data_IF_653410574163
#
_entry.id   IF_653410574163
#
_cell.length_a   1.000
_cell.length_b   1.000
_cell.length_c   1.000
_cell.angle_alpha   90.00
_cell.angle_beta   90.00
_cell.angle_gamma   90.00
#
_symmetry.space_group_name_H-M   'P 1'
#
loop_
_entity.id
_entity.type
_entity.pdbx_description
1 polymer ?
#
# COMPACT_ATOMS: atom_id res chain seq x y z
N UNK A 1 23.22 0.38 2.37
CA UNK A 1 24.19 -0.51 1.32
C UNK A 1 22.63 -1.19 0.94
N UNK A 2 22.49 -0.98 -0.88
CA UNK A 2 21.81 -2.04 -1.39
C UNK A 2 22.65 -2.54 -2.43
N UNK A 3 22.80 -2.96 -2.84
CA UNK A 3 21.81 -4.16 -2.81
C UNK A 3 22.29 -5.38 -2.16
N UNK A 4 21.80 -6.83 -1.60
CA UNK A 4 21.96 -7.45 -0.69
C UNK A 4 21.36 -8.80 -1.49
N UNK A 5 22.36 -10.12 -1.11
CA UNK A 5 21.94 -10.82 -1.97
C UNK A 5 22.21 -12.26 -0.71
N UNK A 6 20.94 -13.39 -0.59
CA UNK A 6 20.52 -14.14 0.66
C UNK A 6 21.12 -15.08 -0.01
N UNK A 7 22.03 -16.16 -0.09
CA UNK A 7 22.39 -17.41 -0.46
C UNK A 7 21.94 -18.44 0.20
N UNK A 8 21.78 -19.59 0.12
CA UNK A 8 21.50 -20.97 0.85
C UNK A 8 19.82 -21.25 0.68
N UNK A 9 19.34 -20.38 0.29
CA UNK A 9 17.82 -20.36 -0.20
C UNK A 9 17.35 -21.69 -0.79
N UNK A 10 16.39 -22.40 -0.12
CA UNK A 10 16.04 -23.72 -1.09
C UNK A 10 14.91 -23.30 -1.95
N UNK A 11 14.91 -24.27 -2.76
CA UNK A 11 14.01 -24.12 -3.91
C UNK A 11 12.42 -24.13 -3.24
N UNK A 12 11.71 -22.82 -3.64
CA UNK A 12 10.14 -22.81 -3.77
C UNK A 12 9.63 -21.26 -3.76
N UNK A 13 8.43 -21.51 -3.08
CA UNK A 13 7.93 -19.97 -2.87
C UNK A 13 7.93 -19.40 -1.67
N UNK A 14 9.12 -18.21 -1.43
CA UNK A 14 9.23 -17.37 0.03
C UNK A 14 8.69 -16.22 -0.25
N UNK A 15 8.18 -15.90 1.22
CA UNK A 15 7.56 -13.86 0.85
C UNK A 15 8.53 -13.45 1.51
N UNK A 16 9.25 -12.53 1.13
CA UNK A 16 10.55 -11.68 1.06
C UNK A 16 9.79 -10.28 1.65
N UNK A 17 10.12 -10.09 2.76
CA UNK A 17 9.48 -8.54 3.63
C UNK A 17 10.34 -7.29 3.84
N UNK A 18 10.38 -6.51 3.18
CA UNK A 18 11.34 -5.34 4.13
C UNK A 18 10.46 -4.48 4.47
N UNK A 19 11.38 -4.07 5.53
CA UNK A 19 10.89 -2.54 6.62
C UNK A 19 11.88 -1.96 6.77
N UNK A 20 11.55 -0.94 6.98
CA UNK A 20 12.75 0.52 7.15
C UNK A 20 11.40 1.37 8.18
N UNK A 21 12.62 1.79 8.83
CA UNK A 21 11.36 2.95 10.24
C UNK A 21 11.62 4.03 9.67
N UNK A 22 9.75 4.56 9.91
CA UNK A 22 9.25 5.58 8.85
C UNK A 22 8.79 5.56 7.48
N UNK A 23 8.66 3.95 6.91
CA UNK A 23 8.26 3.46 5.99
C UNK A 23 7.40 2.63 6.09
N UNK A 24 6.38 3.06 5.29
CA UNK A 24 5.69 0.99 5.40
C UNK A 24 5.76 -0.18 4.67
N UNK A 25 5.95 -0.90 5.62
CA UNK A 25 6.28 -2.37 4.92
C UNK A 25 6.03 -2.63 3.83
N UNK A 26 7.04 -3.57 2.77
CA UNK A 26 6.81 -4.08 1.06
C UNK A 26 6.72 -5.16 1.79
N UNK A 27 6.10 -6.27 1.36
CA UNK A 27 6.20 -7.45 0.96
C UNK A 27 5.35 -7.86 -0.71
N UNK A 28 6.45 -9.56 -0.98
CA UNK A 28 6.30 -10.16 -2.12
C UNK A 28 6.37 -11.58 -2.54
N UNK A 29 5.64 -12.23 -3.05
CA UNK A 29 6.25 -13.58 -3.16
C UNK A 29 7.18 -13.70 -4.20
N UNK A 30 7.99 -14.54 -3.90
CA UNK A 30 9.13 -14.82 -5.04
C UNK A 30 9.37 -16.27 -5.28
N UNK A 31 9.68 -16.90 -6.79
CA UNK A 31 9.83 -18.16 -6.52
C UNK A 31 11.00 -17.93 -6.99
N UNK A 32 12.32 -19.13 -6.01
CA UNK A 32 13.09 -19.64 -6.41
C UNK A 32 13.44 -20.85 -7.01
N UNK A 33 14.50 -20.77 -8.02
CA UNK A 33 14.50 -22.50 -8.48
C UNK A 33 15.70 -22.59 -7.75
N UNK A 34 15.98 -23.84 -8.04
CA UNK A 34 17.02 -24.78 -7.76
C UNK A 34 17.91 -24.31 -8.55
N UNK A 35 19.26 -23.80 -7.83
CA UNK A 35 20.67 -23.46 -8.50
C UNK A 35 20.42 -22.00 -8.89
N UNK A 36 19.07 -21.26 -9.29
CA UNK A 36 18.82 -20.01 -9.35
C UNK A 36 18.30 -19.14 -8.47
N UNK A 37 18.69 -17.76 -8.93
CA UNK A 37 18.72 -16.62 -8.08
C UNK A 37 17.74 -15.85 -8.76
N UNK A 38 17.09 -15.05 -7.37
CA UNK A 38 15.58 -14.68 -7.64
C UNK A 38 15.94 -13.57 -7.55
N UNK A 39 15.82 -12.40 -8.06
CA UNK A 39 15.52 -10.92 -7.94
C UNK A 39 14.43 -10.30 -7.47
N UNK A 40 14.66 -9.61 -6.20
CA UNK A 40 13.16 -8.56 -6.13
C UNK A 40 13.29 -7.08 -5.69
N UNK A 41 12.64 -6.21 -6.92
CA UNK A 41 12.78 -4.46 -5.98
C UNK A 41 12.16 -3.98 -5.75
N UNK A 42 12.10 -3.68 -4.28
CA UNK A 42 11.31 -3.21 -3.57
C UNK A 42 11.30 -1.17 -3.11
N UNK A 43 10.33 -0.58 -3.61
CA UNK A 43 9.96 0.37 -3.39
C UNK A 43 9.23 0.95 -2.08
N UNK A 44 9.85 1.51 -1.23
CA UNK A 44 9.40 1.77 0.22
C UNK A 44 8.52 3.41 0.18
N UNK A 45 7.32 3.43 0.28
CA UNK A 45 6.72 4.69 0.95
C UNK A 45 6.60 5.18 2.15
N UNK A 46 7.45 6.16 2.21
CA UNK A 46 7.24 6.91 3.72
C UNK A 46 5.77 7.13 4.48
N UNK A 47 5.92 6.60 5.74
CA UNK A 47 4.68 6.60 6.29
C UNK A 47 4.32 8.49 6.86
N UNK A 48 3.34 8.74 6.67
CA UNK A 48 3.14 10.51 6.68
C UNK A 48 3.06 10.04 8.22
N UNK A 49 4.45 11.52 8.34
CA UNK A 49 4.07 11.73 10.20
C UNK A 49 2.86 12.68 10.16
N UNK A 50 1.55 11.81 10.95
CA UNK A 50 0.71 12.66 11.29
C UNK A 50 1.18 14.23 12.05
N UNK A 51 1.30 15.24 11.11
CA UNK A 51 1.40 16.73 12.01
C UNK A 51 0.26 16.43 12.87
N UNK A 52 0.49 16.81 14.21
CA UNK A 52 -0.73 16.56 14.98
C UNK A 52 -1.43 17.86 14.23
N UNK A 53 -2.94 17.45 13.88
CA UNK A 53 -3.69 18.39 13.47
C UNK A 53 -3.66 19.89 14.73
N UNK A 54 -3.11 20.50 14.33
CA UNK A 54 -3.14 21.99 15.15
C UNK A 54 -5.09 22.34 15.17
N UNK A 55 -5.70 22.20 16.20
CA UNK A 55 -6.72 21.90 16.02
C UNK A 55 -8.10 22.57 15.07
N UNK A 56 -9.17 22.15 15.10
CA UNK A 56 -10.40 22.36 15.15
C UNK A 56 -10.19 23.31 13.52
N UNK A 57 -10.34 23.78 12.36
CA UNK A 57 -10.77 24.67 11.28
C UNK A 57 -11.93 24.83 11.70
N UNK A 58 -12.84 25.63 11.90
CA UNK A 58 -14.26 25.23 12.09
C UNK A 58 -15.05 25.58 10.95
N UNK A 59 -14.60 25.59 9.88
CA UNK A 59 -15.56 25.64 8.37
C UNK A 59 -15.53 24.65 7.21
N UNK A 60 -15.96 23.76 7.67
CA UNK A 60 -15.81 22.55 6.41
C UNK A 60 -17.60 21.90 6.42
N UNK A 61 -18.81 22.80 7.23
CA UNK A 61 -19.43 22.32 7.04
C UNK A 61 -20.19 23.28 5.99
N UNK A 62 -21.11 22.46 4.94
CA UNK A 62 -21.57 22.71 3.61
C UNK A 62 -20.45 22.25 2.81
N UNK A 63 -20.76 21.23 1.81
CA UNK A 63 -20.64 20.74 0.23
C UNK A 63 -20.93 18.99 0.11
N UNK A 64 -21.57 18.18 0.35
CA UNK A 64 -22.13 17.18 -0.31
C UNK A 64 -23.08 16.50 0.00
N UNK A 65 -24.56 17.13 -0.32
CA UNK A 65 -25.84 16.58 -0.19
C UNK A 65 -26.44 16.14 -1.40
N UNK A 66 -25.39 16.47 -2.37
CA UNK A 66 -25.91 16.41 -3.52
C UNK A 66 -25.81 15.38 -4.87
N UNK A 67 -25.06 13.85 -4.32
CA UNK A 67 -24.94 12.83 -5.26
C UNK A 67 -25.62 11.77 -4.39
N UNK A 68 -26.63 11.59 -3.97
CA UNK A 68 -27.13 10.38 -3.78
C UNK A 68 -28.66 10.88 -4.29
N UNK A 69 -28.88 11.61 -4.36
CA UNK A 69 -30.41 11.68 -5.41
C UNK A 69 -30.70 11.38 -6.56
N UNK A 70 -29.59 11.37 -7.24
CA UNK A 70 -29.15 11.08 -8.83
C UNK A 70 -29.09 9.81 -9.24
N UNK A 71 -28.93 8.77 -8.40
CA UNK A 71 -28.89 7.01 -8.37
C UNK A 71 -29.99 6.92 -8.19
N UNK A 72 -31.10 7.25 -7.08
CA UNK A 72 -32.50 6.55 -7.53
C UNK A 72 -33.46 6.92 -8.27
N UNK A 73 -33.49 7.72 -9.14
CA UNK A 73 -34.46 8.32 -10.62
C UNK A 73 -34.67 7.59 -11.37
N UNK A 74 -33.66 6.66 -11.51
CA UNK A 74 -33.85 5.61 -13.11
C UNK A 74 -34.39 4.77 -12.34
N UNK A 75 -35.03 3.87 -11.48
CA UNK A 75 -35.74 2.88 -10.82
C UNK A 75 -37.10 2.88 -11.27
N UNK A 76 -38.03 3.99 -11.58
CA UNK A 76 -39.37 3.64 -11.22
C UNK A 76 -39.94 4.81 -13.06
N UNK A 77 -39.55 3.61 -13.81
CA UNK A 77 -40.19 3.41 -14.95
C UNK A 77 -41.14 1.93 -15.10
N UNK A 78 -42.24 2.02 -14.72
CA UNK A 78 -43.73 1.11 -14.89
C UNK A 78 -44.63 2.05 -14.36
#
# INVERSE_FOLDING_TARGET
ITPLTVDGVAAGTHAVRVALAGYSDWSTSVQVGSGSTASASASLAAVPTQTPHAGMAPFAVIGALGVLGLLVALRRRD
#
